data_IF_595971528675
#
_entry.id   IF_595971528675
#
_cell.length_a   1.000
_cell.length_b   1.000
_cell.length_c   1.000
_cell.angle_alpha   90.00
_cell.angle_beta   90.00
_cell.angle_gamma   90.00
#
_symmetry.space_group_name_H-M   'P 1'
#
loop_
_entity.id
_entity.type
_entity.pdbx_description
1 polymer ?
#
# COMPACT_ATOMS: atom_id res chain seq x y z
N UNK A 1 8.14 -41.42 60.94
CA UNK A 1 6.77 -41.79 61.25
C UNK A 1 6.07 -40.42 60.36
N UNK A 2 5.69 -41.34 58.83
CA UNK A 2 5.23 -40.97 57.86
C UNK A 2 3.78 -40.49 58.32
N UNK A 3 2.73 -39.14 57.93
CA UNK A 3 1.38 -39.40 57.76
C UNK A 3 1.27 -38.18 56.32
N UNK A 4 0.78 -39.73 55.43
CA UNK A 4 0.56 -39.32 53.99
C UNK A 4 -0.93 -38.85 54.41
N UNK A 5 -1.24 -37.33 53.67
CA UNK A 5 -2.60 -36.63 53.43
C UNK A 5 -2.75 -37.61 52.54
N UNK A 6 -4.15 -37.88 52.18
CA UNK A 6 -5.17 -38.26 51.28
C UNK A 6 -5.85 -37.36 50.63
N UNK A 7 -5.61 -37.07 49.52
CA UNK A 7 -6.46 -35.76 48.94
C UNK A 7 -7.83 -36.42 48.22
N UNK A 8 -8.71 -35.64 48.10
CA UNK A 8 -10.07 -35.53 48.08
C UNK A 8 -10.33 -36.25 46.59
N UNK A 9 -10.95 -37.08 46.45
CA UNK A 9 -11.19 -38.16 45.18
C UNK A 9 -12.83 -37.12 44.85
N UNK A 10 -12.46 -36.32 43.52
CA UNK A 10 -13.74 -35.79 42.74
C UNK A 10 -14.46 -36.79 42.58
N UNK A 11 -15.68 -36.81 43.39
CA UNK A 11 -16.97 -37.30 42.60
C UNK A 11 -17.25 -36.96 41.37
N UNK A 12 -17.37 -37.62 40.18
CA UNK A 12 -17.77 -37.16 39.21
C UNK A 12 -19.13 -37.36 39.49
N UNK A 13 -20.10 -36.19 39.38
CA UNK A 13 -21.84 -36.74 39.20
C UNK A 13 -21.67 -36.28 37.58
N UNK A 14 -22.48 -37.21 36.99
CA UNK A 14 -22.58 -37.56 35.68
C UNK A 14 -24.12 -36.80 35.28
N UNK A 15 -23.92 -35.42 35.32
CA UNK A 15 -25.00 -34.94 35.34
C UNK A 15 -25.58 -35.18 33.94
N UNK A 16 -26.94 -35.67 33.67
CA UNK A 16 -27.70 -36.01 32.08
C UNK A 16 -27.46 -34.90 31.47
N UNK A 17 -27.41 -35.10 30.31
CA UNK A 17 -27.42 -33.87 29.29
C UNK A 17 -28.56 -32.77 29.07
N UNK A 18 -29.06 -32.31 29.71
CA UNK A 18 -30.33 -31.54 29.16
C UNK A 18 -30.32 -30.32 27.97
N UNK A 19 -30.98 -30.85 26.97
CA UNK A 19 -30.91 -30.60 25.74
C UNK A 19 -31.26 -28.92 25.56
N UNK A 20 -31.73 -28.42 26.97
CA UNK A 20 -31.92 -26.92 26.85
C UNK A 20 -30.59 -26.19 27.66
N UNK A 21 -29.39 -27.01 27.78
CA UNK A 21 -28.61 -25.73 28.06
C UNK A 21 -27.49 -25.66 27.27
N UNK A 22 -27.57 -24.30 27.20
CA UNK A 22 -26.58 -23.63 26.14
C UNK A 22 -24.72 -24.63 25.65
N UNK A 23 -24.84 -24.79 24.84
CA UNK A 23 -23.78 -25.44 24.00
C UNK A 23 -22.70 -24.24 24.42
N UNK A 24 -21.36 -25.04 24.58
CA UNK A 24 -20.00 -24.63 25.05
C UNK A 24 -20.12 -24.18 23.27
N UNK A 25 -19.96 -22.68 23.15
CA UNK A 25 -19.19 -22.52 21.82
C UNK A 25 -17.80 -22.44 22.29
N UNK A 26 -16.84 -23.29 21.76
CA UNK A 26 -15.13 -22.89 22.00
C UNK A 26 -14.96 -21.76 21.19
N UNK A 27 -15.42 -20.27 21.36
CA UNK A 27 -14.55 -19.25 20.67
C UNK A 27 -13.44 -19.53 20.92
N UNK A 28 -12.28 -19.84 19.88
CA UNK A 28 -10.81 -19.39 20.24
C UNK A 28 -10.82 -18.38 20.98
N UNK A 29 -10.14 -18.15 22.62
CA UNK A 29 -10.78 -17.47 23.50
C UNK A 29 -9.86 -16.00 22.90
N UNK A 30 -10.99 -14.92 22.90
CA UNK A 30 -10.45 -13.12 22.91
C UNK A 30 -11.58 -13.08 21.28
N UNK A 31 -12.24 -13.69 21.20
CA UNK A 31 -13.27 -12.74 19.52
C UNK A 31 -13.89 -11.83 20.05
N UNK A 32 -14.67 -11.83 21.26
CA UNK A 32 -15.93 -10.91 21.90
C UNK A 32 -15.31 -9.82 23.05
N UNK A 33 -15.33 -8.20 22.66
CA UNK A 33 -15.19 -7.85 24.57
C UNK A 33 -16.23 -7.93 24.93
N UNK A 34 -15.94 -8.61 25.93
CA UNK A 34 -17.78 -8.08 26.66
C UNK A 34 -17.69 -6.67 27.79
N UNK A 35 -17.42 -5.80 27.20
CA UNK A 35 -17.22 -4.52 27.95
C UNK A 35 -18.91 -3.72 27.54
N UNK A 36 -20.20 -4.08 27.67
CA UNK A 36 -21.37 -2.54 27.54
C UNK A 36 -22.45 -3.29 28.60
N UNK A 37 -21.81 -2.59 30.09
CA UNK A 37 -23.21 -2.49 31.12
C UNK A 37 -24.54 -2.57 30.16
N UNK A 38 -25.62 -2.88 30.66
CA UNK A 38 -27.16 -2.53 30.44
C UNK A 38 -27.52 -1.32 30.45
N UNK A 39 -27.38 -0.58 30.19
CA UNK A 39 -28.22 0.74 29.90
C UNK A 39 -29.51 0.40 30.05
N UNK A 40 -30.22 0.17 30.47
CA UNK A 40 -32.13 0.55 30.47
C UNK A 40 -32.26 1.67 30.41
N UNK A 41 -32.43 2.11 28.67
CA UNK A 41 -33.47 3.49 28.72
C UNK A 41 -34.46 2.81 28.86
N UNK A 42 -35.09 3.44 29.34
CA UNK A 42 -36.55 2.89 29.78
C UNK A 42 -37.76 3.92 28.72
N UNK A 43 -37.50 3.82 27.63
CA UNK A 43 -38.61 4.24 26.43
C UNK A 43 -39.57 4.75 26.98
N UNK A 44 -40.43 5.83 27.07
CA UNK A 44 -41.62 6.51 27.14
C UNK A 44 -42.03 6.17 25.79
N UNK A 45 -43.34 5.30 25.70
CA UNK A 45 -44.17 5.62 25.02
C UNK A 45 -45.08 6.58 24.24
N UNK A 46 -44.05 7.74 23.94
CA UNK A 46 -44.66 8.44 23.18
C UNK A 46 -45.71 8.38 22.51
N UNK A 47 -47.38 8.59 22.04
CA UNK A 47 -48.37 8.53 21.30
C UNK A 47 -47.39 8.89 20.06
N UNK A 48 -47.98 8.18 18.91
CA UNK A 48 -47.36 7.98 17.41
C UNK A 48 -47.42 9.55 16.77
N UNK A 49 -48.47 10.37 17.22
CA UNK A 49 -48.77 11.53 16.74
C UNK A 49 -50.31 10.86 15.22
N UNK A 50 -50.18 9.52 15.27
CA UNK A 50 -52.00 9.41 14.30
C UNK A 50 -52.61 8.94 14.35
N UNK A 51 -54.08 8.92 13.70
CA UNK A 51 -54.91 8.45 14.29
C UNK A 51 -55.49 7.57 14.55
N UNK A 52 -56.05 7.39 16.20
CA UNK A 52 -56.58 6.07 16.98
C UNK A 52 -56.84 4.75 16.23
N UNK A 53 -57.37 4.71 14.80
CA UNK A 53 -57.58 3.79 14.13
C UNK A 53 -56.88 3.17 13.14
N UNK A 54 -56.01 4.52 12.91
CA UNK A 54 -54.66 3.89 11.97
C UNK A 54 -53.49 3.59 13.19
N UNK A 55 -53.57 3.83 14.23
CA UNK A 55 -52.89 2.78 15.45
C UNK A 55 -52.75 1.85 15.60
N UNK A 56 -54.40 1.17 15.15
CA UNK A 56 -54.37 -0.33 15.21
C UNK A 56 -54.07 -1.38 14.19
N UNK A 57 -53.96 -0.66 12.99
CA UNK A 57 -53.76 -1.38 11.58
C UNK A 57 -52.51 -2.56 12.06
N UNK A 58 -53.18 -3.40 11.34
CA UNK A 58 -51.46 -4.78 11.59
C UNK A 58 -50.60 -4.32 10.96
N UNK A 59 -50.31 -3.71 9.97
CA UNK A 59 -49.19 -3.58 9.44
C UNK A 59 -48.50 -2.27 10.18
N UNK A 60 -48.73 -1.45 10.92
CA UNK A 60 -48.58 -0.51 12.13
C UNK A 60 -48.08 -1.45 13.14
N UNK A 61 -49.09 -2.28 13.62
CA UNK A 61 -48.40 -2.94 14.98
C UNK A 61 -46.86 -3.65 14.39
N UNK A 62 -47.32 -4.43 13.28
CA UNK A 62 -45.89 -5.44 12.68
C UNK A 62 -45.00 -4.48 12.61
N UNK A 63 -44.96 -3.39 12.35
CA UNK A 63 -43.84 -2.59 12.10
C UNK A 63 -43.03 -2.30 13.34
N UNK A 64 -44.13 -1.47 14.28
CA UNK A 64 -43.73 -1.24 15.79
C UNK A 64 -43.18 -2.55 16.21
N UNK A 65 -43.82 -3.61 16.80
CA UNK A 65 -43.21 -5.14 16.54
C UNK A 65 -42.22 -5.44 16.58
N UNK A 66 -41.61 -4.95 15.26
CA UNK A 66 -40.39 -5.97 14.58
C UNK A 66 -39.59 -4.20 14.98
N UNK A 67 -39.58 -3.14 15.38
CA UNK A 67 -38.40 -1.87 15.98
C UNK A 67 -38.35 -2.42 17.39
N UNK A 68 -39.37 -3.36 17.89
CA UNK A 68 -39.22 -3.58 19.55
C UNK A 68 -38.65 -4.78 19.68
N UNK A 69 -39.32 -6.07 18.98
CA UNK A 69 -38.53 -7.09 18.66
C UNK A 69 -37.39 -7.42 18.02
N UNK A 70 -36.97 -6.23 17.54
CA UNK A 70 -35.06 -6.27 17.24
C UNK A 70 -34.63 -6.51 18.69
N UNK A 71 -34.91 -7.51 19.79
CA UNK A 71 -34.01 -7.98 20.70
C UNK A 71 -32.99 -7.74 19.81
N UNK A 72 -32.16 -6.69 20.74
CA UNK A 72 -30.65 -6.54 20.45
C UNK A 72 -29.29 -7.46 20.69
N UNK A 73 -29.54 -8.50 19.86
CA UNK A 73 -28.67 -9.49 19.60
C UNK A 73 -27.76 -8.78 19.46
N UNK A 74 -26.85 -8.27 19.58
CA UNK A 74 -25.48 -6.97 19.47
C UNK A 74 -24.94 -8.24 18.25
N UNK A 75 -25.09 -7.15 16.88
CA UNK A 75 -24.64 -7.71 15.89
C UNK A 75 -23.03 -7.61 16.42
N UNK A 76 -22.55 -8.65 16.94
CA UNK A 76 -21.01 -8.20 17.53
C UNK A 76 -19.96 -8.20 15.72
N UNK A 77 -19.46 -6.91 16.09
CA UNK A 77 -18.71 -6.99 14.38
C UNK A 77 -17.46 -7.80 14.66
N UNK A 78 -17.20 -8.65 13.88
CA UNK A 78 -15.70 -9.50 14.28
C UNK A 78 -14.66 -7.96 14.03
N UNK A 79 -13.94 -8.04 15.50
CA UNK A 79 -12.94 -6.89 15.71
C UNK A 79 -11.56 -8.18 15.16
N UNK A 80 -10.88 -7.61 14.15
CA UNK A 80 -9.38 -8.31 13.45
C UNK A 80 -8.27 -8.80 14.95
N UNK A 81 -7.56 -9.10 14.50
CA UNK A 81 -6.45 -9.93 15.46
C UNK A 81 -5.67 -9.36 14.94
N UNK A 82 -4.45 -8.20 15.78
CA UNK A 82 -3.23 -7.75 15.40
C UNK A 82 -2.43 -8.78 16.34
N UNK A 83 -1.03 -9.26 15.77
CA UNK A 83 -0.13 -9.96 16.24
C UNK A 83 1.15 -8.33 16.37
N UNK A 84 1.75 -8.85 17.87
CA UNK A 84 2.72 -7.89 18.31
C UNK A 84 4.16 -8.38 16.88
N UNK A 85 4.64 -7.55 16.09
CA UNK A 85 5.68 -7.92 15.65
C UNK A 85 7.11 -6.81 16.73
N UNK A 86 8.63 -7.41 17.11
CA UNK A 86 9.52 -6.61 17.51
C UNK A 86 9.71 -5.86 16.10
N UNK A 87 9.69 -4.14 16.55
CA UNK A 87 9.64 -3.61 15.46
C UNK A 87 11.23 -2.89 15.47
N UNK A 88 11.74 -3.33 16.33
CA UNK A 88 13.24 -2.39 16.91
C UNK A 88 14.60 -2.72 15.57
N UNK A 89 14.17 -3.37 14.71
CA UNK A 89 15.41 -3.99 13.84
C UNK A 89 14.88 -3.24 12.40
N UNK A 90 13.53 -2.56 11.78
CA UNK A 90 13.22 -2.38 10.71
C UNK A 90 12.67 -0.76 10.70
N UNK A 91 12.74 -0.13 11.68
CA UNK A 91 12.33 1.03 12.23
C UNK A 91 13.32 1.56 12.80
N UNK A 92 14.01 2.44 12.33
CA UNK A 92 14.69 3.17 13.04
C UNK A 92 14.38 4.23 13.87
N UNK A 93 14.18 4.52 15.02
CA UNK A 93 13.85 5.69 15.29
C UNK A 93 14.82 7.13 15.24
N UNK A 94 14.42 7.75 14.17
CA UNK A 94 15.58 9.01 13.93
C UNK A 94 14.64 10.63 13.32
N UNK A 95 13.53 9.82 14.22
CA UNK A 95 12.42 11.51 14.06
C UNK A 95 12.40 11.95 14.63
N UNK A 96 12.89 13.53 14.42
CA UNK A 96 12.73 14.84 15.45
C UNK A 96 11.38 15.31 14.89
N UNK A 97 10.60 15.41 16.62
CA UNK A 97 9.65 15.91 16.06
C UNK A 97 9.41 17.70 16.34
N UNK A 98 8.56 18.44 15.29
CA UNK A 98 8.90 19.60 14.67
C UNK A 98 8.09 20.61 15.54
N UNK A 99 8.78 21.78 16.55
CA UNK A 99 7.28 22.67 16.98
C UNK A 99 6.06 22.91 16.32
N UNK A 100 6.00 22.60 15.03
CA UNK A 100 5.14 23.67 13.85
C UNK A 100 4.78 22.29 13.45
N UNK A 101 3.08 22.36 12.66
CA UNK A 101 3.29 21.41 11.69
C UNK A 101 3.55 21.22 10.34
N UNK A 102 3.48 20.25 10.30
CA UNK A 102 3.86 19.69 8.60
C UNK A 102 3.13 20.06 7.95
N UNK A 103 4.23 20.85 6.87
CA UNK A 103 3.21 21.07 5.45
C UNK A 103 4.36 20.17 4.83
N UNK A 104 3.64 19.34 3.98
CA UNK A 104 3.80 18.24 3.09
C UNK A 104 3.44 18.79 1.40
N UNK A 105 4.02 19.37 0.70
CA UNK A 105 3.67 19.94 -0.82
C UNK A 105 4.17 18.53 -1.64
N UNK A 106 5.38 17.98 -0.83
CA UNK A 106 5.75 16.97 -2.14
C UNK A 106 5.12 15.76 -2.30
N UNK A 107 5.19 15.67 -3.68
CA UNK A 107 4.23 14.40 -4.29
C UNK A 107 4.98 13.20 -3.22
N UNK A 108 4.12 12.14 -3.62
CA UNK A 108 4.30 10.77 -2.82
C UNK A 108 6.20 10.79 -3.65
N UNK A 109 7.21 10.19 -2.61
CA UNK A 109 8.31 9.63 -3.03
C UNK A 109 8.02 8.51 -4.72
N UNK A 110 8.93 8.68 -5.67
CA UNK A 110 8.79 7.74 -6.63
C UNK A 110 7.69 9.06 -7.50
N UNK A 111 7.02 9.74 -7.35
CA UNK A 111 5.97 10.54 -8.70
C UNK A 111 6.84 11.32 -9.15
N UNK A 112 8.34 12.30 -8.90
CA UNK A 112 8.63 13.08 -9.58
C UNK A 112 10.35 12.83 -8.83
N UNK A 113 10.89 12.47 -8.04
CA UNK A 113 12.02 11.66 -7.52
C UNK A 113 13.24 11.12 -8.40
N UNK A 114 14.39 11.82 -7.76
CA UNK A 114 15.74 11.10 -8.33
C UNK A 114 15.76 9.72 -7.94
N UNK A 115 15.17 9.48 -6.66
CA UNK A 115 15.10 8.37 -6.13
C UNK A 115 15.51 7.50 -6.97
N UNK A 116 15.92 5.66 -6.77
CA UNK A 116 15.78 4.64 -7.05
C UNK A 116 14.43 3.97 -6.50
N UNK A 117 13.71 3.33 -7.67
CA UNK A 117 12.28 2.80 -7.01
C UNK A 117 12.79 1.34 -7.23
N UNK A 118 13.46 0.82 -7.85
CA UNK A 118 13.56 -0.48 -8.09
C UNK A 118 14.56 -0.93 -6.52
N UNK A 119 14.18 -2.24 -6.40
CA UNK A 119 14.44 -3.12 -5.42
C UNK A 119 14.36 -4.55 -5.33
N UNK A 120 15.75 -5.11 -4.88
CA UNK A 120 16.38 -6.15 -5.23
C UNK A 120 14.90 -7.46 -4.83
N UNK A 121 14.91 -8.42 -5.03
CA UNK A 121 14.79 -9.92 -4.88
C UNK A 121 14.77 -10.91 -4.74
N UNK A 122 14.40 -12.06 -4.05
CA UNK A 122 15.01 -13.34 -4.38
C UNK A 122 15.58 -13.55 -5.27
N UNK A 123 15.14 -13.44 -7.10
CA UNK A 123 15.79 -13.93 -7.87
C UNK A 123 17.20 -12.81 -8.24
N UNK A 124 17.00 -12.29 -7.85
CA UNK A 124 18.33 -10.85 -8.10
C UNK A 124 19.01 -11.39 -7.14
N UNK A 125 18.95 -11.27 -6.06
CA UNK A 125 20.00 -12.23 -4.71
C UNK A 125 20.64 -13.52 -5.29
N UNK A 126 19.68 -14.52 -5.99
CA UNK A 126 20.34 -15.73 -5.99
C UNK A 126 20.70 -16.00 -7.35
N UNK A 127 21.10 -14.34 -8.27
CA UNK A 127 21.96 -14.17 -9.31
C UNK A 127 22.94 -13.48 -9.14
N UNK A 128 23.49 -13.00 -7.78
CA UNK A 128 24.12 -12.10 -7.32
C UNK A 128 25.00 -12.94 -6.99
N UNK A 129 24.83 -14.08 -5.93
CA UNK A 129 25.25 -14.92 -5.16
C UNK A 129 26.37 -15.63 -6.55
N UNK A 130 25.32 -16.65 -7.15
CA UNK A 130 26.11 -16.95 -8.69
C UNK A 130 27.72 -16.62 -9.46
N UNK A 131 27.56 -14.84 -9.08
CA UNK A 131 28.22 -13.94 -10.24
C UNK A 131 29.40 -13.79 -8.94
N UNK A 132 29.63 -14.12 -7.38
CA UNK A 132 30.05 -14.18 -6.74
C UNK A 132 30.20 -12.89 -5.67
N UNK A 133 29.04 -12.42 -6.00
CA UNK A 133 28.96 -10.63 -5.25
C UNK A 133 28.43 -11.03 -3.75
N UNK A 134 28.02 -12.08 -3.42
CA UNK A 134 27.23 -12.05 -1.93
C UNK A 134 28.76 -12.67 -0.80
N UNK A 135 29.58 -13.54 -1.28
CA UNK A 135 30.51 -14.18 -0.62
C UNK A 135 31.40 -13.49 -0.32
N UNK A 136 31.29 -12.94 1.16
CA UNK A 136 32.40 -11.78 2.04
C UNK A 136 33.57 -11.97 1.22
N UNK A 137 34.28 -12.22 -0.17
CA UNK A 137 35.75 -11.76 -0.37
C UNK A 137 35.94 -10.70 -1.50
N UNK A 138 35.02 -9.87 -1.69
CA UNK A 138 34.81 -8.44 -1.79
C UNK A 138 34.72 -7.80 -0.78
N UNK A 139 35.41 -7.81 0.30
CA UNK A 139 36.03 -6.20 1.19
C UNK A 139 36.65 -5.60 0.79
N UNK A 140 36.53 -5.26 -0.42
CA UNK A 140 38.38 -4.62 -0.84
C UNK A 140 37.23 -3.39 -1.72
N UNK A 141 37.34 -1.61 -1.53
CA UNK A 141 36.78 -0.94 -1.53
C UNK A 141 36.20 -0.17 -2.69
N UNK A 142 36.68 -1.38 -3.65
CA UNK A 142 35.54 -1.58 -4.99
C UNK A 142 34.56 -2.18 -5.33
N UNK A 143 33.53 -3.49 -4.57
CA UNK A 143 33.24 -4.38 -4.48
C UNK A 143 31.46 -3.71 -4.79
N UNK A 144 31.09 -3.72 -5.84
CA UNK A 144 29.53 -3.53 -6.13
C UNK A 144 28.48 -3.85 -5.05
N UNK A 145 27.97 -2.67 -4.40
CA UNK A 145 27.05 -3.04 -3.30
C UNK A 145 25.48 -2.74 -4.06
N UNK A 146 24.76 -3.78 -3.04
CA UNK A 146 23.31 -4.38 -3.70
C UNK A 146 22.74 -2.40 -3.78
N UNK A 147 22.80 -1.74 -3.85
CA UNK A 147 21.99 -0.41 -3.83
C UNK A 147 23.17 0.49 -5.64
N UNK A 148 24.12 -0.31 -5.81
CA UNK A 148 24.36 0.38 -8.06
C UNK A 148 23.96 -0.94 -8.81
N UNK A 149 23.35 -2.41 -8.16
CA UNK A 149 22.73 -2.71 -8.81
C UNK A 149 21.17 -2.01 -8.84
N UNK A 150 20.48 -2.15 -7.99
CA UNK A 150 19.18 -1.24 -7.88
C UNK A 150 18.98 -0.12 -9.04
N UNK A 151 20.43 0.93 -8.85
CA UNK A 151 20.48 2.05 -9.48
C UNK A 151 20.86 1.94 -11.25
N UNK A 152 21.23 0.89 -11.47
CA UNK A 152 22.13 0.32 -12.98
C UNK A 152 20.54 -0.04 -13.42
N UNK A 153 19.76 -0.95 -13.01
CA UNK A 153 18.33 -1.59 -13.18
C UNK A 153 16.96 -0.65 -13.22
N UNK A 154 17.03 0.14 -12.19
CA UNK A 154 16.15 1.20 -12.19
C UNK A 154 16.53 2.86 -13.28
N UNK A 155 17.71 2.64 -13.58
CA UNK A 155 17.94 3.41 -14.60
C UNK A 155 17.38 2.92 -16.32
N UNK A 156 17.84 1.86 -15.95
CA UNK A 156 17.58 1.13 -17.56
C UNK A 156 16.13 0.94 -17.43
N UNK A 157 15.54 0.52 -16.75
CA UNK A 157 14.14 1.03 -16.51
C UNK A 157 13.77 2.20 -16.86
N UNK A 158 13.65 2.96 -16.42
CA UNK A 158 13.22 4.53 -16.34
C UNK A 158 13.71 4.89 -17.96
N UNK A 159 15.03 4.78 -18.73
CA UNK A 159 14.93 4.93 -20.29
C UNK A 159 14.27 4.26 -20.77
N UNK A 160 13.48 2.61 -20.80
CA UNK A 160 13.17 1.91 -21.62
C UNK A 160 11.43 2.50 -21.75
N UNK A 161 11.26 3.10 -20.11
CA UNK A 161 9.94 3.56 -20.02
C UNK A 161 9.64 4.71 -20.88
N UNK A 162 10.65 5.39 -21.06
CA UNK A 162 10.52 6.92 -22.10
C UNK A 162 10.57 6.57 -23.52
N UNK A 163 10.96 5.59 -23.72
CA UNK A 163 10.66 5.02 -25.02
C UNK A 163 9.61 4.24 -25.66
N UNK A 164 9.24 4.01 -24.59
CA UNK A 164 7.88 3.14 -24.52
C UNK A 164 6.74 4.16 -24.38
N UNK A 165 6.56 5.13 -24.23
CA UNK A 165 5.64 6.62 -24.41
C UNK A 165 5.69 6.73 -25.64
N UNK A 166 7.11 6.91 -26.35
CA UNK A 166 7.02 7.35 -27.59
C UNK A 166 6.51 5.97 -29.19
N UNK A 167 5.95 5.15 -28.24
CA UNK A 167 5.48 3.94 -29.31
C UNK A 167 6.09 2.88 -29.73
N UNK A 168 7.46 2.41 -29.09
CA UNK A 168 8.45 1.73 -29.28
C UNK A 168 8.33 0.57 -28.31
N UNK A 169 7.90 -0.75 -28.97
CA UNK A 169 8.17 -1.68 -27.98
C UNK A 169 9.64 -2.20 -27.39
N UNK A 170 10.61 -1.69 -27.78
CA UNK A 170 11.84 -1.77 -27.48
C UNK A 170 12.67 -2.27 -26.20
N UNK A 171 13.35 -2.65 -26.53
CA UNK A 171 14.10 -2.42 -24.68
C UNK A 171 15.09 -1.54 -24.89
N UNK A 172 15.96 -0.98 -23.71
CA UNK A 172 16.66 -0.09 -23.85
C UNK A 172 18.50 -1.07 -24.11
N UNK A 173 19.04 -0.03 -25.20
CA UNK A 173 20.50 -0.81 -25.40
C UNK A 173 21.53 -0.47 -24.53
N UNK A 174 22.76 -0.75 -23.87
CA UNK A 174 23.74 -0.84 -23.45
C UNK A 174 24.28 0.62 -23.95
N UNK A 175 24.33 1.22 -25.14
CA UNK A 175 24.78 2.42 -25.83
C UNK A 175 24.28 3.74 -24.49
N UNK A 176 22.74 3.38 -25.10
CA UNK A 176 21.43 4.48 -24.50
C UNK A 176 22.10 4.44 -22.83
N UNK A 177 22.12 3.47 -22.11
CA UNK A 177 22.61 3.77 -20.56
C UNK A 177 23.65 4.71 -20.43
N UNK A 178 24.61 4.60 -21.44
CA UNK A 178 26.16 5.08 -21.56
C UNK A 178 25.65 6.83 -21.65
N UNK A 179 24.85 7.25 -22.46
CA UNK A 179 24.58 8.43 -22.99
C UNK A 179 23.44 9.15 -21.66
N UNK A 180 23.28 8.39 -20.90
CA UNK A 180 22.35 9.04 -19.56
C UNK A 180 22.87 9.85 -19.00
N UNK A 181 23.10 11.50 -18.61
CA UNK A 181 23.31 12.06 -17.89
C UNK A 181 22.94 11.53 -16.33
N UNK A 182 22.33 10.72 -15.73
CA UNK A 182 22.06 10.53 -15.10
C UNK A 182 22.43 9.21 -14.30
N UNK A 183 23.52 8.60 -15.18
CA UNK A 183 24.19 7.16 -14.91
C UNK A 183 26.05 7.85 -14.07
N UNK A 184 25.90 7.88 -13.16
CA UNK A 184 27.16 8.11 -12.50
C UNK A 184 28.03 6.83 -12.79
N UNK A 185 28.78 7.25 -14.21
CA UNK A 185 29.67 5.97 -15.07
C UNK A 185 30.90 5.82 -13.69
N UNK A 186 31.45 7.31 -13.38
CA UNK A 186 32.72 7.42 -12.77
C UNK A 186 32.63 6.65 -11.37
N UNK A 187 31.25 6.73 -10.67
CA UNK A 187 31.09 6.11 -9.28
C UNK A 187 31.24 4.50 -9.28
N UNK A 188 30.14 4.20 -10.27
CA UNK A 188 30.41 2.61 -10.87
C UNK A 188 31.57 1.72 -11.95
N UNK A 189 32.29 2.72 -12.76
CA UNK A 189 32.82 2.10 -13.78
C UNK A 189 34.22 3.12 -13.52
N UNK A 190 35.09 2.43 -12.45
CA UNK A 190 36.43 2.33 -12.39
C UNK A 190 37.65 1.91 -13.16
N UNK A 191 37.33 0.10 -13.43
CA UNK A 191 38.00 -1.07 -13.73
C UNK A 191 37.26 -1.43 -14.83
N UNK A 192 38.19 -2.43 -16.10
CA UNK A 192 37.65 -2.82 -16.35
C UNK A 192 36.77 -4.40 -16.15
N UNK A 193 36.71 -4.62 -15.51
CA UNK A 193 35.97 -5.75 -14.19
C UNK A 193 34.37 -5.04 -14.35
N UNK A 194 34.50 -3.50 -13.99
CA UNK A 194 33.26 -2.59 -13.92
C UNK A 194 32.75 -2.80 -15.00
N UNK A 195 32.84 -3.12 -16.53
CA UNK A 195 32.85 -2.68 -17.28
C UNK A 195 32.14 -4.36 -17.91
N UNK A 196 33.00 -4.97 -17.23
CA UNK A 196 32.32 -6.59 -17.74
C UNK A 196 31.00 -7.10 -16.54
N UNK A 197 31.19 -6.49 -15.75
CA UNK A 197 29.96 -6.60 -14.22
C UNK A 197 28.75 -5.70 -14.73
N UNK A 198 28.88 -4.69 -15.76
CA UNK A 198 27.67 -3.89 -16.12
C UNK A 198 27.17 -4.73 -17.08
N UNK A 199 27.67 -5.50 -17.92
CA UNK A 199 26.95 -5.99 -19.06
C UNK A 199 26.10 -7.25 -18.61
N UNK A 200 26.96 -8.12 -17.61
CA UNK A 200 26.16 -9.17 -17.13
C UNK A 200 25.30 -8.55 -16.31
N UNK A 201 24.62 -7.47 -15.69
CA UNK A 201 24.18 -6.72 -15.08
C UNK A 201 22.52 -6.40 -15.81
N UNK A 202 23.08 -5.93 -16.92
CA UNK A 202 22.40 -5.83 -18.51
C UNK A 202 21.90 -6.86 -18.88
N UNK A 203 22.37 -7.63 -19.34
CA UNK A 203 21.81 -9.14 -19.70
C UNK A 203 21.48 -10.04 -18.40
N UNK A 204 21.48 -9.77 -17.20
CA UNK A 204 20.42 -10.33 -16.25
C UNK A 204 19.00 -9.17 -16.35
N UNK A 205 19.25 -8.19 -16.61
CA UNK A 205 17.83 -7.88 -16.59
C UNK A 205 16.67 -7.23 -17.77
N UNK A 206 17.33 -7.96 -18.82
CA UNK A 206 17.34 -8.47 -20.06
C UNK A 206 16.17 -9.85 -20.27
N UNK A 207 17.04 -10.46 -19.80
CA UNK A 207 16.56 -12.16 -19.02
C UNK A 207 15.30 -11.96 -18.08
N UNK A 208 15.22 -11.03 -17.44
CA UNK A 208 14.41 -11.02 -16.69
C UNK A 208 13.16 -10.19 -17.09
N UNK A 209 13.39 -9.23 -17.47
CA UNK A 209 12.53 -8.58 -18.25
C UNK A 209 10.97 -9.25 -19.58
N UNK A 210 12.34 -10.31 -20.60
CA UNK A 210 11.57 -11.54 -21.08
C UNK A 210 11.22 -12.26 -20.44
N UNK A 211 10.92 -13.05 -19.11
CA UNK A 211 10.60 -13.81 -18.65
C UNK A 211 9.31 -13.32 -17.84
N UNK A 212 9.31 -12.28 -17.04
CA UNK A 212 8.05 -11.55 -16.69
C UNK A 212 7.37 -10.76 -17.61
N UNK A 213 7.76 -10.80 -18.75
CA UNK A 213 7.05 -9.75 -19.94
C UNK A 213 6.56 -8.61 -19.38
N UNK A 214 6.66 -7.87 -18.23
CA UNK A 214 6.75 -6.75 -18.05
C UNK A 214 7.33 -5.96 -17.00
N UNK A 215 6.92 -4.50 -16.99
CA UNK A 215 8.45 -3.90 -16.43
C UNK A 215 8.03 -3.80 -15.36
N UNK A 216 9.82 -4.29 -14.80
CA UNK A 216 10.16 -4.43 -13.06
C UNK A 216 9.45 -3.46 -12.06
N UNK A 217 9.32 -1.88 -12.67
CA UNK A 217 9.18 -1.34 -11.76
C UNK A 217 7.56 -1.20 -12.08
N UNK A 218 6.74 -0.74 -10.90
CA UNK A 218 5.18 -0.91 -11.13
C UNK A 218 4.64 0.09 -11.93
N UNK A 219 5.70 1.31 -11.31
CA UNK A 219 4.95 2.50 -12.54
C UNK A 219 4.81 2.50 -13.94
N UNK A 220 5.97 1.69 -14.29
CA UNK A 220 6.17 1.81 -15.67
C UNK A 220 5.56 0.14 -16.24
N UNK A 221 4.58 -0.32 -15.46
CA UNK A 221 3.56 -1.32 -15.86
C UNK A 221 2.37 -0.74 -17.03
N UNK A 222 1.93 -1.59 -17.74
CA UNK A 222 1.31 -1.09 -18.98
C UNK A 222 -0.03 -0.90 -18.19
N UNK A 223 -1.77 0.61 -17.59
CA UNK A 223 -2.15 0.35 -17.47
C UNK A 223 -3.29 -0.48 -17.46
N UNK A 224 -3.90 -1.19 -16.62
CA UNK A 224 -5.49 -2.40 -17.01
C UNK A 224 -6.03 -1.85 -17.78
N UNK A 225 -6.21 -2.55 -18.65
CA UNK A 225 -7.51 -1.56 -20.65
C UNK A 225 -8.74 -1.58 -18.85
N UNK A 226 -9.61 -0.52 -19.36
CA UNK A 226 -10.83 0.02 -18.96
C UNK A 226 -12.19 -1.45 -18.72
N UNK A 227 -12.00 -2.35 -20.03
CA UNK A 227 -12.84 -3.37 -20.50
C UNK A 227 -12.45 -4.61 -19.33
N UNK A 228 -11.84 -4.89 -19.07
CA UNK A 228 -10.95 -5.66 -18.24
C UNK A 228 -11.93 -5.64 -16.84
N UNK A 229 -12.73 -7.91 -17.00
CA UNK A 229 -13.98 -7.66 -15.66
C UNK A 229 -13.08 -8.01 -15.08
N UNK A 230 -11.81 -8.69 -14.82
CA UNK A 230 -11.08 -9.11 -13.67
C UNK A 230 -11.23 -8.37 -11.95
N UNK A 231 -11.48 -9.12 -10.82
CA UNK A 231 -11.77 -8.76 -9.57
C UNK A 231 -10.31 -8.48 -8.96
N UNK A 232 -9.70 -8.99 -9.36
CA UNK A 232 -8.19 -8.92 -8.64
C UNK A 232 -7.44 -7.79 -9.39
N UNK A 233 -7.73 -6.85 -10.31
CA UNK A 233 -7.33 -5.69 -10.90
C UNK A 233 -8.07 -4.65 -10.71
N UNK A 234 -7.27 -3.35 -9.63
CA UNK A 234 -7.66 -2.37 -9.38
C UNK A 234 -7.24 -0.65 -9.95
N UNK A 235 -7.97 0.20 -9.97
CA UNK A 235 -7.44 1.59 -10.45
C UNK A 235 -7.34 1.89 -12.36
N UNK A 236 -8.29 0.73 -12.61
CA UNK A 236 -8.62 1.17 -14.40
C UNK A 236 -8.32 3.23 -14.77
N UNK A 237 -7.66 2.72 -15.80
CA UNK A 237 -7.92 4.50 -16.33
C UNK A 237 -9.31 4.55 -16.88
N UNK A 238 -9.92 5.60 -16.69
CA UNK A 238 -11.66 5.55 -17.03
C UNK A 238 -12.00 6.87 -17.72
N UNK A 239 -10.54 7.56 -17.43
CA UNK A 239 -10.61 9.10 -18.11
C UNK A 239 -10.26 9.01 -19.76
N UNK A 240 -11.91 8.97 -20.49
CA UNK A 240 -11.63 8.70 -21.99
C UNK A 240 -10.76 10.26 -22.01
N UNK A 241 -9.36 10.27 -22.86
CA UNK A 241 -8.60 11.45 -23.36
C UNK A 241 -9.99 12.24 -24.33
N UNK A 242 -10.51 13.05 -23.92
CA UNK A 242 -11.29 13.53 -25.09
C UNK A 242 -10.93 14.61 -25.59
N UNK A 243 -10.08 13.85 -26.70
CA UNK A 243 -10.15 14.53 -28.09
C UNK A 243 -10.79 15.75 -28.55
N UNK A 244 -11.73 15.77 -28.08
CA UNK A 244 -12.51 17.48 -28.10
C UNK A 244 -11.86 18.23 -28.45
N UNK A 245 -11.95 18.98 -29.43
CA UNK A 245 -12.03 20.34 -29.52
C UNK A 245 -11.77 21.19 -28.57
N UNK A 246 -10.69 21.82 -27.53
CA UNK A 246 -11.43 22.57 -26.74
C UNK A 246 -12.35 23.59 -27.50
N UNK A 247 -13.18 24.24 -27.36
CA UNK A 247 -14.10 25.40 -27.60
C UNK A 247 -13.22 26.10 -27.35
N UNK A 248 -13.03 27.25 -27.77
CA UNK A 248 -12.16 28.22 -27.71
C UNK A 248 -13.38 29.10 -26.41
N UNK A 249 -13.19 29.21 -25.20
CA UNK A 249 -13.47 29.95 -24.06
C UNK A 249 -12.73 31.19 -23.93
N UNK A 250 -13.92 32.12 -24.43
CA UNK A 250 -14.06 33.70 -23.79
C UNK A 250 -12.75 34.34 -23.06
N UNK A 251 -12.90 33.31 -21.68
CA UNK A 251 -12.17 33.48 -20.76
C UNK A 251 -11.05 33.36 -20.62
N UNK A 252 -10.28 32.59 -21.58
CA UNK A 252 -8.75 32.78 -21.59
C UNK A 252 -7.97 33.86 -21.20
N UNK A 253 -8.16 35.01 -21.82
CA UNK A 253 -7.72 36.20 -21.53
C UNK A 253 -7.00 37.24 -19.76
N UNK A 254 -8.29 36.30 -19.03
CA UNK A 254 -7.98 36.33 -17.72
C UNK A 254 -7.24 35.10 -16.81
N UNK A 255 -7.85 34.15 -17.29
CA UNK A 255 -6.69 32.88 -17.02
C UNK A 255 -5.32 33.22 -17.36
N UNK A 256 -5.03 33.66 -18.53
CA UNK A 256 -3.78 33.86 -19.29
C UNK A 256 -2.92 35.05 -17.86
N UNK A 257 -3.68 36.35 -18.27
CA UNK A 257 -3.27 36.92 -17.47
C UNK A 257 -2.93 36.98 -15.97
N UNK A 258 -3.96 36.17 -15.43
CA UNK A 258 -3.58 35.54 -14.04
C UNK A 258 -2.36 34.34 -13.41
N UNK A 259 -2.13 33.89 -14.62
CA UNK A 259 -0.57 32.97 -15.04
C UNK A 259 0.29 33.77 -15.22
N UNK A 260 0.45 35.23 -15.62
CA UNK A 260 1.20 35.77 -15.92
C UNK A 260 1.64 36.64 -14.90
N UNK A 261 0.55 36.98 -13.88
CA UNK A 261 1.31 37.60 -13.09
C UNK A 261 1.50 36.78 -12.02
N UNK A 262 1.11 35.40 -11.70
CA UNK A 262 1.38 34.77 -10.41
C UNK A 262 2.88 33.80 -11.19
N UNK A 263 3.32 34.19 -12.32
CA UNK A 263 5.00 33.79 -12.96
C UNK A 263 5.87 35.19 -12.69
N UNK A 264 5.19 36.08 -12.75
CA UNK A 264 5.65 37.64 -12.58
C UNK A 264 6.14 37.47 -10.99
N UNK A 265 5.37 37.81 -10.48
CA UNK A 265 5.73 37.81 -8.96
C UNK A 265 6.67 36.58 -8.10
N UNK A 266 6.15 35.33 -8.68
CA UNK A 266 7.26 33.98 -8.30
C UNK A 266 8.59 34.99 -8.98
N UNK A 267 8.95 34.95 -10.07
CA UNK A 267 9.95 35.50 -10.24
C UNK A 267 10.69 36.88 -9.76
N UNK A 268 9.59 37.67 -9.73
CA UNK A 268 10.35 38.88 -8.89
C UNK A 268 11.20 38.40 -7.48
N UNK A 269 9.90 37.81 -6.65
CA UNK A 269 10.30 36.93 -5.44
C UNK A 269 11.79 36.70 -5.67
N UNK A 270 11.63 35.75 -5.97
CA UNK A 270 13.41 34.70 -6.20
C UNK A 270 14.63 35.71 -6.91
N UNK A 271 13.66 36.93 -7.74
CA UNK A 271 15.53 37.94 -7.64
C UNK A 271 15.64 38.62 -6.38
N UNK A 272 14.53 38.89 -5.62
CA UNK A 272 14.79 39.58 -4.08
C UNK A 272 15.85 38.70 -3.01
N UNK A 273 15.28 37.25 -3.16
CA UNK A 273 16.04 36.05 -2.43
C UNK A 273 17.48 35.66 -2.83
N UNK A 274 17.77 35.99 -3.91
CA UNK A 274 19.58 35.61 -4.36
C UNK A 274 20.45 36.95 -4.23
#
# INVERSE_FOLDING_TARGET
MTSHGIAPRHKFRSMNINPNNKLLVFNNKNSIPDEGGEIQRDVQKSGLGMEPEEEKEKHIQNALNALNNKSRESVEIPVPRYFPLKEEDLYPKQFGQSPFYYRVNEKLPGIMSDEIEYTLDADDFIWMDKQGFISGLSKEEGAIMEDNVEMIIDILEKITAQKNEDNDSTLCTLEELNKCYKFPREKIVKSKEDEIMLRNIFKHWVEKRQRRKNALIRRFQRPTPAENKDISLCFRPRMHRQGGRRQAKKNDYHSTMFRYFIFRTFFLIFKILI
#
